data_IF_283752583702
#
_entry.id   IF_283752583702
#
_cell.length_a   1.000
_cell.length_b   1.000
_cell.length_c   1.000
_cell.angle_alpha   90.00
_cell.angle_beta   90.00
_cell.angle_gamma   90.00
#
_symmetry.space_group_name_H-M   'P 1'
#
loop_
_entity.id
_entity.type
_entity.pdbx_description
1 polymer ?
#
# COMPACT_ATOMS: atom_id res chain seq x y z
N UNK A 1 -1.95 20.26 -7.22
CA UNK A 1 -1.45 19.41 -6.89
C UNK A 1 -1.16 19.69 -5.48
N UNK A 2 -0.54 18.62 -4.87
CA UNK A 2 -0.03 19.16 -3.16
C UNK A 2 0.81 20.03 -3.20
N UNK A 3 1.29 20.86 -2.18
CA UNK A 3 2.00 21.86 -2.13
C UNK A 3 3.62 21.49 -1.69
N UNK A 4 3.78 20.55 -1.42
CA UNK A 4 5.19 20.35 -1.32
C UNK A 4 5.60 18.94 -2.03
N UNK A 5 4.69 18.70 -3.10
CA UNK A 5 5.45 17.81 -4.30
C UNK A 5 5.46 18.27 -5.42
N UNK A 6 5.95 17.65 -6.11
CA UNK A 6 6.80 17.65 -7.86
C UNK A 6 5.48 17.18 -8.54
N UNK A 7 4.40 18.05 -9.33
CA UNK A 7 3.44 17.55 -10.20
C UNK A 7 4.06 17.85 -11.84
N UNK A 8 4.31 16.26 -12.43
CA UNK A 8 4.15 16.54 -13.53
C UNK A 8 3.49 15.88 -14.72
N UNK A 9 2.76 17.00 -15.65
CA UNK A 9 1.47 16.59 -15.84
C UNK A 9 1.85 16.02 -17.94
N UNK A 10 1.56 15.20 -18.57
CA UNK A 10 1.89 14.42 -19.19
C UNK A 10 0.30 13.92 -20.45
N UNK A 11 0.48 13.34 -21.82
CA UNK A 11 -0.25 12.93 -22.01
C UNK A 11 -0.96 11.92 -21.72
N UNK A 12 -1.76 11.64 -21.06
CA UNK A 12 -2.76 10.41 -20.66
C UNK A 12 -2.77 11.10 -19.44
N UNK A 13 -2.12 11.51 -18.30
CA UNK A 13 -2.40 12.24 -16.75
C UNK A 13 -1.11 12.97 -16.26
N UNK A 14 -1.29 12.83 -14.64
CA UNK A 14 -0.19 13.41 -13.93
C UNK A 14 0.44 12.47 -13.26
N UNK A 15 1.92 12.77 -12.74
CA UNK A 15 2.83 12.09 -12.00
C UNK A 15 3.29 13.30 -11.00
N UNK A 16 3.11 12.59 -10.03
CA UNK A 16 3.32 12.61 -8.59
C UNK A 16 4.08 12.49 -7.41
N UNK A 17 4.78 13.18 -7.27
CA UNK A 17 6.20 12.70 -7.06
C UNK A 17 6.20 13.66 -5.33
N UNK A 18 6.55 13.05 -3.91
CA UNK A 18 6.19 13.58 -2.45
C UNK A 18 7.50 12.65 -2.30
N UNK A 19 8.27 11.84 -2.85
CA UNK A 19 9.43 11.76 -2.14
C UNK A 19 10.67 12.13 -1.10
N UNK A 20 10.95 11.97 -0.27
CA UNK A 20 11.87 12.30 0.81
C UNK A 20 11.73 13.41 1.26
N UNK A 21 10.33 14.01 1.65
CA UNK A 21 9.96 14.60 2.41
C UNK A 21 9.63 14.46 3.87
N UNK A 22 9.66 13.63 4.64
CA UNK A 22 9.67 13.59 5.45
C UNK A 22 8.00 13.23 6.28
N UNK A 23 7.04 13.07 4.85
CA UNK A 23 5.42 12.80 5.28
C UNK A 23 5.52 11.65 6.26
N UNK A 24 4.65 12.15 6.84
CA UNK A 24 3.88 11.17 7.68
C UNK A 24 2.15 10.43 7.80
N UNK A 25 1.78 11.06 6.47
CA UNK A 25 0.43 10.77 5.82
C UNK A 25 0.25 11.30 4.43
N UNK A 26 -0.54 10.34 3.80
CA UNK A 26 -0.98 10.85 2.62
C UNK A 26 -1.30 12.39 2.00
N UNK A 27 -0.80 13.03 1.25
CA UNK A 27 -1.26 14.58 1.17
C UNK A 27 -2.45 14.92 0.66
N UNK A 28 -3.25 16.10 0.63
CA UNK A 28 -4.29 16.44 0.18
C UNK A 28 -4.01 17.01 -1.19
N UNK A 29 -5.50 16.98 -2.28
CA UNK A 29 -5.18 17.83 -3.09
C UNK A 29 -4.07 16.97 -4.64
N UNK A 30 -4.39 16.20 -4.65
CA UNK A 30 -3.65 14.82 -5.46
C UNK A 30 -4.65 15.02 -6.76
N UNK A 31 -3.68 15.78 -8.09
CA UNK A 31 -4.63 15.59 -9.23
C UNK A 31 -5.46 14.49 -9.20
N UNK A 32 -7.02 14.55 -9.86
CA UNK A 32 -8.03 13.26 -9.70
C UNK A 32 -7.04 12.86 -11.20
N UNK A 33 -6.19 13.13 -12.02
CA UNK A 33 -5.85 12.05 -13.20
C UNK A 33 -4.69 12.02 -13.37
N UNK A 34 -4.03 11.48 -11.75
CA UNK A 34 -2.98 10.89 -11.21
C UNK A 34 -2.57 9.34 -11.73
N UNK A 35 -1.73 9.23 -12.65
CA UNK A 35 -1.79 7.77 -13.26
C UNK A 35 0.03 6.93 -12.16
N UNK A 36 0.16 7.79 -11.76
CA UNK A 36 1.43 7.59 -11.41
C UNK A 36 1.93 8.61 -9.64
N UNK A 37 2.02 7.93 -8.71
CA UNK A 37 2.24 8.63 -7.37
C UNK A 37 3.24 7.56 -6.35
N UNK A 38 4.59 8.74 -6.28
CA UNK A 38 5.35 8.27 -5.48
C UNK A 38 5.28 9.06 -4.00
N UNK A 39 5.42 8.07 -3.42
CA UNK A 39 5.69 8.55 -1.45
C UNK A 39 6.77 7.76 -1.07
N UNK A 40 7.72 7.36 -1.59
CA UNK A 40 9.59 6.16 -1.42
C UNK A 40 10.01 7.55 -0.52
N UNK A 41 10.51 6.82 0.82
CA UNK A 41 11.41 7.58 1.72
C UNK A 41 10.72 8.61 2.61
N UNK A 42 9.19 8.39 3.09
CA UNK A 42 9.06 8.87 3.90
C UNK A 42 8.96 8.34 5.06
N UNK A 43 7.80 8.54 6.19
CA UNK A 43 7.64 7.89 7.46
C UNK A 43 6.12 7.88 7.59
N UNK A 44 5.63 7.24 6.50
CA UNK A 44 4.01 6.62 6.92
C UNK A 44 4.34 5.65 7.73
N UNK A 45 3.04 5.66 8.59
CA UNK A 45 3.42 3.80 9.33
C UNK A 45 1.77 3.38 9.17
N UNK A 46 1.03 3.94 8.59
CA UNK A 46 -0.36 3.26 7.56
C UNK A 46 -0.42 3.66 6.55
N UNK A 47 -1.14 2.57 5.64
CA UNK A 47 -1.41 3.20 4.06
C UNK A 47 -3.80 3.02 4.42
N UNK A 48 -3.98 3.96 4.12
CA UNK A 48 -5.53 3.76 4.04
C UNK A 48 -5.83 3.85 2.46
N UNK A 49 -6.26 2.93 1.69
CA UNK A 49 -6.66 2.79 0.72
C UNK A 49 -7.73 4.17 -0.49
N UNK A 50 -8.40 3.97 0.75
CA UNK A 50 -9.54 5.56 0.55
C UNK A 50 -8.94 6.32 0.11
N UNK A 51 -7.57 7.06 0.26
CA UNK A 51 -7.28 7.88 -0.11
C UNK A 51 -7.36 7.85 -1.77
N UNK A 52 -6.78 6.86 -2.38
CA UNK A 52 -7.07 6.80 -3.67
C UNK A 52 -8.26 6.54 -4.25
N UNK A 53 -8.86 6.46 -3.74
CA UNK A 53 -10.78 6.29 -4.36
C UNK A 53 -11.24 6.92 -5.65
N UNK A 54 -10.69 8.08 -5.76
CA UNK A 54 -10.98 8.68 -6.54
C UNK A 54 -9.68 9.39 -7.48
N UNK A 55 -8.77 8.13 -7.33
CA UNK A 55 -7.45 8.34 -8.81
C UNK A 55 -7.98 7.17 -9.09
N UNK A 56 -9.07 7.44 -10.39
CA UNK A 56 -9.54 6.22 -11.34
C UNK A 56 -8.64 5.79 -12.33
N UNK A 57 -7.26 6.79 -12.64
CA UNK A 57 -6.15 6.80 -13.20
C UNK A 57 -4.99 6.25 -13.26
N UNK A 58 -4.92 5.98 -11.98
CA UNK A 58 -3.84 5.52 -11.09
C UNK A 58 -3.43 4.10 -11.73
N UNK A 59 -1.93 4.08 -12.20
CA UNK A 59 -1.71 2.89 -12.28
C UNK A 59 -0.32 2.57 -11.62
N UNK A 60 -0.32 3.20 -10.72
CA UNK A 60 1.24 3.21 -10.08
C UNK A 60 1.10 4.08 -9.13
N UNK A 61 1.51 3.08 -7.53
CA UNK A 61 1.68 3.44 -6.16
C UNK A 61 3.13 2.70 -5.51
N UNK A 62 3.95 3.86 -5.54
CA UNK A 62 5.12 3.91 -4.87
C UNK A 62 5.50 4.46 -3.39
N UNK A 63 5.08 3.36 -2.14
CA UNK A 63 5.37 4.15 -0.97
C UNK A 63 6.56 2.67 -0.39
N UNK A 64 7.82 2.74 -1.02
CA UNK A 64 8.98 1.91 -0.48
C UNK A 64 9.69 2.77 0.40
N UNK A 65 10.27 1.94 1.26
CA UNK A 65 11.44 2.67 2.78
C UNK A 65 10.58 3.66 3.10
N UNK A 66 9.44 3.40 4.16
CA UNK A 66 8.54 3.79 4.80
C UNK A 66 8.41 2.96 5.85
N UNK A 67 7.64 3.43 7.07
CA UNK A 67 7.60 2.75 8.48
C UNK A 67 6.09 2.04 8.12
N UNK A 68 5.27 1.49 7.27
CA UNK A 68 3.85 1.10 6.89
C UNK A 68 3.87 -0.34 7.08
N UNK A 69 3.16 -0.40 8.93
CA UNK A 69 3.33 -1.81 9.06
C UNK A 69 1.72 -2.65 8.61
N UNK A 70 1.00 -1.72 8.41
CA UNK A 70 -0.38 -2.26 8.05
C UNK A 70 -1.08 -1.15 7.12
N UNK A 71 -1.48 -2.30 6.36
CA UNK A 71 -2.66 -1.53 5.09
C UNK A 71 -3.73 -1.84 5.00
N UNK A 72 -4.81 -0.57 4.91
CA UNK A 72 -6.03 -0.97 5.29
C UNK A 72 -7.08 -0.75 4.26
N UNK A 73 -7.68 -1.73 3.67
CA UNK A 73 -8.66 -1.35 2.78
C UNK A 73 -9.61 -2.46 2.74
N UNK A 74 -10.36 -2.68 1.14
CA UNK A 74 -10.71 -3.76 1.03
C UNK A 74 -10.38 -3.56 -0.80
N UNK A 75 -10.53 -5.23 -1.23
CA UNK A 75 -10.91 -5.13 -2.51
C UNK A 75 -11.82 -4.83 -4.04
N UNK A 76 -12.96 -3.71 -2.51
CA UNK A 76 -14.05 -3.12 -3.39
C UNK A 76 -13.73 -1.87 -3.57
N UNK A 77 -12.59 -1.01 -3.01
CA UNK A 77 -11.56 -0.22 -2.88
C UNK A 77 -11.09 0.10 -4.14
N UNK A 78 -10.45 -1.19 -4.88
CA UNK A 78 -9.49 -1.53 -5.93
C UNK A 78 -10.59 -1.68 -7.07
N UNK A 79 -11.97 -2.12 -6.88
CA UNK A 79 -12.97 -2.49 -7.79
C UNK A 79 -13.22 -1.45 -8.84
N UNK A 80 -12.77 -0.48 -9.18
CA UNK A 80 -13.05 0.90 -10.19
C UNK A 80 -11.46 0.53 -10.94
N UNK A 81 -10.21 -0.08 -10.67
CA UNK A 81 -9.13 -0.02 -11.07
C UNK A 81 -9.51 -1.23 -12.38
N UNK A 82 -9.41 -1.70 -13.25
CA UNK A 82 -9.41 -2.60 -14.31
C UNK A 82 -8.03 -3.11 -13.76
N UNK A 83 -8.07 -4.77 -13.25
CA UNK A 83 -7.01 -4.58 -12.37
C UNK A 83 -5.92 -5.55 -12.80
N UNK A 84 -5.30 -4.79 -14.18
CA UNK A 84 -4.78 -5.86 -14.69
C UNK A 84 -3.08 -5.00 -14.84
N UNK A 85 -3.17 -3.79 -14.17
CA UNK A 85 -1.43 -2.96 -14.80
C UNK A 85 -1.47 -1.84 -13.74
N UNK A 86 -2.52 -2.36 -11.97
CA UNK A 86 -1.89 -1.61 -11.55
C UNK A 86 -0.47 -2.01 -10.30
N UNK A 87 0.48 -1.32 -10.37
CA UNK A 87 1.72 -1.29 -9.85
C UNK A 87 1.97 -0.96 -8.47
N UNK A 88 1.86 -1.58 -7.29
CA UNK A 88 2.23 -1.37 -5.67
C UNK A 88 3.18 -1.69 -5.40
N UNK A 89 4.31 -0.47 -5.04
CA UNK A 89 5.91 -0.76 -4.90
C UNK A 89 5.90 -0.61 -3.07
N UNK A 90 5.95 -2.05 -1.91
CA UNK A 90 5.99 -1.70 -0.52
C UNK A 90 6.84 -2.37 -0.07
N UNK A 91 8.47 -2.14 -0.90
CA UNK A 91 9.79 -2.60 -0.35
C UNK A 91 10.20 -2.19 0.63
N UNK A 92 11.09 -2.34 1.35
CA UNK A 92 11.66 -1.43 2.63
C UNK A 92 10.70 -1.13 3.60
N UNK A 93 9.13 -1.73 3.48
CA UNK A 93 8.49 -1.71 4.83
C UNK A 93 8.37 -2.84 6.06
N UNK A 94 8.70 -2.33 7.54
CA UNK A 94 8.22 -3.23 8.30
C UNK A 94 6.48 -3.80 8.51
N UNK A 95 6.25 -4.92 7.09
CA UNK A 95 4.86 -5.35 7.64
C UNK A 95 4.56 -5.75 8.32
N UNK A 96 3.14 -6.16 9.06
CA UNK A 96 2.76 -6.79 9.53
C UNK A 96 2.07 -7.63 9.06
N UNK A 97 2.34 -8.65 8.76
CA UNK A 97 1.82 -9.97 7.55
C UNK A 97 1.05 -10.72 8.55
N UNK A 98 -0.45 -10.40 9.32
CA UNK A 98 -1.21 -11.07 10.04
C UNK A 98 -2.88 -10.81 9.24
N UNK A 99 -3.64 -11.49 9.53
CA UNK A 99 -5.05 -11.54 8.87
C UNK A 99 -5.46 -10.31 8.50
N UNK A 100 -5.25 -8.99 8.84
CA UNK A 100 -5.57 -7.84 8.62
C UNK A 100 -4.99 -7.56 7.05
N UNK A 101 -3.34 -7.94 6.93
CA UNK A 101 -2.90 -7.92 5.63
C UNK A 101 -3.30 -8.99 4.36
N UNK A 102 -4.03 -9.88 5.09
CA UNK A 102 -4.27 -11.07 4.23
C UNK A 102 -5.05 -10.70 2.92
N UNK A 103 -5.76 -10.10 3.06
CA UNK A 103 -6.59 -9.24 1.67
C UNK A 103 -5.66 -8.81 0.49
N UNK A 104 -4.75 -8.17 0.73
CA UNK A 104 -3.43 -7.62 0.03
C UNK A 104 -2.95 -9.16 -0.69
N UNK A 105 -2.17 -10.06 0.12
CA UNK A 105 -2.07 -11.38 -0.59
C UNK A 105 -3.02 -12.12 -1.68
N UNK A 106 -3.86 -11.74 -1.16
CA UNK A 106 -5.02 -12.71 -2.26
C UNK A 106 -4.99 -12.02 -3.29
N UNK A 107 -5.35 -10.37 -3.36
CA UNK A 107 -5.63 -9.85 -4.56
C UNK A 107 -4.53 -9.69 -5.57
N UNK A 108 -3.16 -9.63 -4.62
CA UNK A 108 -1.84 -9.87 -5.22
C UNK A 108 -1.45 -11.51 -6.30
N UNK A 109 -2.32 -12.06 -5.93
CA UNK A 109 -2.11 -13.84 -6.51
C UNK A 109 -2.50 -14.09 -7.91
N UNK A 110 -1.26 -14.24 -8.57
CA UNK A 110 -1.63 -14.57 -9.88
C UNK A 110 -1.49 -13.21 -11.02
N UNK A 111 -1.33 -12.00 -10.01
CA UNK A 111 -1.21 -10.50 -10.55
C UNK A 111 -0.10 -10.16 -10.69
N UNK A 112 0.21 -8.74 -11.42
CA UNK A 112 1.21 -7.52 -11.41
C UNK A 112 1.18 -6.63 -10.21
N UNK A 113 0.08 -7.06 -9.51
CA UNK A 113 0.18 -5.95 -8.41
C UNK A 113 1.36 -5.73 -7.54
N UNK A 114 1.66 -6.37 -6.95
CA UNK A 114 3.01 -6.62 -6.49
C UNK A 114 4.20 -6.45 -7.19
N UNK A 115 5.45 -5.84 -6.88
CA UNK A 115 6.45 -5.59 -7.73
C UNK A 115 7.97 -7.23 -7.15
N UNK A 116 7.11 -8.02 -6.45
CA UNK A 116 8.04 -8.97 -5.48
C UNK A 116 8.35 -8.33 -4.93
N UNK A 117 8.93 -7.36 -4.08
CA UNK A 117 9.80 -7.08 -3.04
C UNK A 117 9.30 -6.73 -1.83
N UNK A 118 8.34 -6.61 -1.37
CA UNK A 118 7.47 -6.92 -0.08
C UNK A 118 7.58 -7.94 0.75
N UNK A 119 8.64 -7.47 1.90
CA UNK A 119 8.82 -8.96 2.91
C UNK A 119 7.71 -8.81 4.33
N UNK A 120 7.45 -9.39 5.34
CA UNK A 120 7.19 -9.74 6.33
C UNK A 120 7.82 -9.09 6.99
N UNK A 121 7.94 -8.30 8.41
CA UNK A 121 8.41 -8.47 9.68
C UNK A 121 8.05 -8.87 10.78
N UNK A 122 6.74 -8.81 10.57
CA UNK A 122 6.06 -9.45 11.67
C UNK A 122 4.83 -10.76 11.31
N UNK A 123 4.54 -11.10 11.32
CA UNK A 123 5.20 -11.76 12.90
C UNK A 123 6.13 -12.56 12.55
N UNK A 124 7.10 -12.97 14.04
CA UNK A 124 7.82 -13.30 13.94
C UNK A 124 8.49 -14.22 13.31
N UNK A 125 7.69 -15.59 13.08
CA UNK A 125 7.72 -16.99 12.41
C UNK A 125 7.47 -16.73 10.30
N UNK A 126 6.75 -15.30 10.25
CA UNK A 126 6.74 -14.89 8.63
C UNK A 126 7.98 -14.29 8.87
N UNK A 127 8.76 -12.86 9.75
CA UNK A 127 9.80 -12.37 9.65
C UNK A 127 10.87 -12.81 8.55
N UNK A 128 11.04 -11.98 7.65
CA UNK A 128 11.86 -12.51 6.60
C UNK A 128 11.40 -12.99 4.98
N UNK A 129 10.29 -13.61 5.49
CA UNK A 129 9.70 -14.13 3.98
C UNK A 129 9.06 -12.74 3.06
N UNK A 130 9.15 -13.06 2.09
CA UNK A 130 8.12 -12.36 0.84
C UNK A 130 6.54 -12.67 0.68
N UNK A 131 5.88 -11.27 1.26
CA UNK A 131 4.74 -11.63 0.95
C UNK A 131 3.86 -12.73 0.27
N UNK A 132 4.24 -12.46 -1.02
CA UNK A 132 3.54 -13.58 -1.67
C UNK A 132 4.10 -15.18 -1.98
N UNK A 133 4.87 -15.12 -0.86
CA UNK A 133 5.23 -16.69 -0.78
C UNK A 133 5.09 -17.41 -0.03
N UNK A 134 4.19 -16.46 1.44
CA UNK A 134 3.88 -16.53 2.04
C UNK A 134 2.06 -16.82 1.65
N UNK A 135 1.86 -18.79 2.33
CA UNK A 135 -0.02 -18.73 2.20
C UNK A 135 -0.85 -17.75 2.64
N UNK A 136 -1.93 -17.64 2.01
CA UNK A 136 -2.59 -16.68 2.58
C UNK A 136 -3.58 -17.37 4.08
N UNK A 137 -3.25 -18.82 4.37
CA UNK A 137 -3.76 -19.82 5.45
C UNK A 137 -2.63 -19.19 6.85
N UNK A 138 -1.49 -18.75 6.51
CA UNK A 138 -0.60 -17.87 7.58
C UNK A 138 -0.97 -16.39 8.43
N UNK A 139 -1.53 -16.11 7.29
CA UNK A 139 -2.41 -14.53 7.96
C UNK A 139 -3.24 -14.75 8.29
N UNK A 140 -2.80 -14.93 10.06
CA UNK A 140 -3.49 -15.08 11.47
C UNK A 140 -3.58 -14.41 12.43
N UNK A 141 -4.56 -13.55 12.60
CA UNK A 141 -4.23 -12.36 14.19
C UNK A 141 -4.60 -13.70 15.24
N UNK A 142 -4.06 -13.06 16.08
CA UNK A 142 -4.14 -13.53 17.31
C UNK A 142 -5.97 -12.77 17.99
N UNK A 143 -7.02 -13.90 18.07
CA UNK A 143 -7.89 -13.31 19.25
C UNK A 143 -7.36 -12.39 20.10
N UNK A 144 -7.70 -11.29 20.12
CA UNK A 144 -7.65 -10.47 21.34
C UNK A 144 -8.53 -10.73 22.31
N UNK A 145 -7.69 -11.13 23.40
CA UNK A 145 -8.54 -11.64 24.82
C UNK A 145 -9.23 -10.04 25.22
N UNK A 146 -10.09 -10.43 24.59
CA UNK A 146 -11.14 -8.64 25.04
C UNK A 146 -11.76 -9.81 26.32
N UNK A 147 -10.77 -9.83 27.72
CA UNK A 147 -11.36 -9.97 28.78
C UNK A 147 -12.12 -8.79 29.35
N UNK A 148 -13.62 -9.29 29.03
CA UNK A 148 -14.77 -8.68 29.24
C UNK A 148 -14.52 -8.33 30.63
N UNK A 149 -14.39 -6.88 31.16
CA UNK A 149 -14.38 -6.38 32.42
C UNK A 149 -16.13 -6.34 32.56
N UNK A 150 -15.99 -7.63 33.52
CA UNK A 150 -17.11 -7.32 34.91
C UNK A 150 -17.04 -8.54 35.91
#
# INVERSE_FOLDING_TARGET
>A
CPKDCACEFVAGGSVVSCKGLGLTAVPRGLPLDTTYFNMANNSLTKLKLIYFHNLTKLEGLCVSDNDITDITGSFEDFRHLNQVDMLVDLSGNPLNCDCHLKWLRVAADGTELLGNNATCVEPPHLSGKRLLDVPPSDFKCKISARFDEI
#
